data_IF_128973553420
#
_entry.id   IF_128973553420
#
_cell.length_a   1.000
_cell.length_b   1.000
_cell.length_c   1.000
_cell.angle_alpha   90.00
_cell.angle_beta   90.00
_cell.angle_gamma   90.00
#
_symmetry.space_group_name_H-M   'P 1'
#
loop_
_entity.id
_entity.type
_entity.pdbx_description
1 polymer ?
#
# COMPACT_ATOMS: atom_id res chain seq x y z
N UNK A 1 -33.00 -26.27 1.26
CA UNK A 1 -31.49 -26.28 1.92
C UNK A 1 -30.40 -26.01 1.00
N UNK A 2 -29.74 -26.72 0.24
CA UNK A 2 -28.69 -27.22 -0.32
C UNK A 2 -28.10 -25.90 -0.92
N UNK A 3 -28.85 -25.24 -1.83
CA UNK A 3 -28.95 -24.29 -2.47
C UNK A 3 -28.90 -22.30 -1.90
N UNK A 4 -29.29 -22.67 -0.87
CA UNK A 4 -29.65 -21.41 0.35
C UNK A 4 -28.30 -21.73 0.86
N UNK A 5 -27.92 -23.04 1.64
CA UNK A 5 -26.44 -22.30 1.76
C UNK A 5 -25.59 -22.11 1.34
N UNK A 6 -25.65 -22.46 -0.04
CA UNK A 6 -24.66 -22.13 -1.61
C UNK A 6 -24.77 -20.70 -1.25
N UNK A 7 -25.70 -20.01 -1.66
CA UNK A 7 -25.67 -18.70 -2.09
C UNK A 7 -25.25 -18.13 -0.78
N UNK A 8 -25.43 -18.38 0.15
CA UNK A 8 -25.23 -17.52 2.13
C UNK A 8 -23.16 -17.76 1.95
N UNK A 9 -23.06 -18.59 0.99
CA UNK A 9 -21.20 -18.75 1.20
C UNK A 9 -20.84 -17.95 0.17
N UNK A 10 -21.32 -17.56 -1.28
CA UNK A 10 -21.17 -17.07 -2.35
C UNK A 10 -21.00 -15.76 -1.57
N UNK A 11 -22.00 -14.77 -0.88
CA UNK A 11 -22.32 -13.76 -0.30
C UNK A 11 -21.49 -13.23 0.74
N UNK A 12 -20.84 -14.39 1.53
CA UNK A 12 -19.73 -14.46 2.31
C UNK A 12 -18.87 -14.06 1.65
N UNK A 13 -18.34 -14.92 1.13
CA UNK A 13 -16.95 -14.86 -0.12
C UNK A 13 -17.00 -13.11 -0.98
N UNK A 14 -18.28 -12.73 -1.13
CA UNK A 14 -18.09 -11.12 -1.75
C UNK A 14 -17.92 -9.84 -1.10
N UNK A 15 -18.54 -10.83 0.50
CA UNK A 15 -18.33 -9.63 1.67
C UNK A 15 -17.08 -9.54 1.93
N UNK A 16 -16.08 -10.58 2.03
CA UNK A 16 -14.71 -10.70 2.48
C UNK A 16 -13.68 -10.08 1.18
N UNK A 17 -14.21 -10.19 -0.03
CA UNK A 17 -13.95 -9.88 -0.99
C UNK A 17 -13.85 -7.95 -1.24
N UNK A 18 -15.10 -7.71 -0.49
CA UNK A 18 -15.12 -5.80 -0.39
C UNK A 18 -14.63 -5.59 1.06
N UNK A 19 -14.04 -5.67 1.43
CA UNK A 19 -13.61 -5.27 2.67
C UNK A 19 -12.14 -4.17 2.46
N UNK A 20 -12.17 -3.22 2.66
CA UNK A 20 -11.18 -2.51 2.97
C UNK A 20 -10.18 -3.08 3.37
N UNK A 21 -8.85 -2.80 2.85
CA UNK A 21 -7.42 -2.98 3.28
C UNK A 21 -7.27 -1.95 3.84
N UNK A 22 -6.73 -2.39 5.04
CA UNK A 22 -6.01 -1.43 6.03
C UNK A 22 -4.94 -1.44 6.02
N UNK A 23 -4.64 0.06 5.80
CA UNK A 23 -2.80 0.27 5.50
C UNK A 23 -2.33 0.79 7.56
N UNK A 24 -1.69 -0.08 7.77
CA UNK A 24 -0.62 0.61 9.16
C UNK A 24 -0.10 1.46 8.87
N UNK A 25 -0.19 2.18 9.87
CA UNK A 25 0.52 3.59 10.19
C UNK A 25 2.20 3.22 10.43
N UNK A 26 3.56 3.69 9.82
CA UNK A 26 4.66 2.69 10.01
C UNK A 26 5.00 3.31 11.58
N UNK A 27 5.74 2.53 12.18
CA UNK A 27 6.46 2.82 13.52
C UNK A 27 8.06 3.03 13.24
N UNK A 28 8.56 3.64 14.50
CA UNK A 28 9.87 3.50 14.29
C UNK A 28 10.72 2.16 14.66
N UNK A 29 11.40 1.45 13.82
CA UNK A 29 11.97 0.20 13.56
C UNK A 29 11.17 -0.71 12.80
N UNK A 30 10.52 -0.85 12.08
CA UNK A 30 8.85 -0.82 10.79
C UNK A 30 10.55 -0.99 9.89
N UNK A 31 10.34 -2.20 8.88
CA UNK A 31 11.19 -2.16 7.69
C UNK A 31 10.24 -1.14 6.79
N UNK A 32 10.80 -0.66 6.11
CA UNK A 32 10.42 0.56 5.14
C UNK A 32 9.12 -0.36 4.04
N UNK A 33 8.54 0.40 3.65
CA UNK A 33 7.56 -0.48 2.66
C UNK A 33 7.96 -0.74 1.23
N UNK A 34 8.20 -1.84 0.51
CA UNK A 34 8.69 -1.70 -0.77
C UNK A 34 7.32 -1.33 -2.02
N UNK A 35 8.43 -0.05 -2.88
CA UNK A 35 7.70 0.64 -3.72
C UNK A 35 8.58 0.63 -5.11
N UNK A 36 7.69 0.77 -5.91
CA UNK A 36 8.49 1.29 -7.25
C UNK A 36 7.57 2.20 -7.87
N UNK A 37 7.93 3.47 -8.22
CA UNK A 37 7.15 4.27 -8.82
C UNK A 37 7.90 5.13 -10.00
N UNK A 38 7.06 5.63 -10.76
CA UNK A 38 7.88 6.51 -11.81
C UNK A 38 8.33 8.37 -11.35
N UNK A 39 9.07 8.55 -11.98
CA UNK A 39 10.00 9.90 -11.30
C UNK A 39 10.13 10.45 -12.47
N UNK A 40 10.81 12.07 -11.87
CA UNK A 40 11.64 12.67 -13.22
C UNK A 40 12.90 12.30 -13.60
N UNK A 41 13.39 11.54 -13.33
CA UNK A 41 14.42 10.60 -13.34
C UNK A 41 14.29 9.52 -14.13
N UNK A 42 12.72 8.42 -14.53
CA UNK A 42 12.63 7.49 -14.86
C UNK A 42 12.27 6.81 -13.89
N UNK A 43 11.81 5.49 -13.53
CA UNK A 43 11.42 4.22 -12.37
C UNK A 43 12.65 4.48 -11.43
N UNK A 44 11.81 4.39 -10.01
CA UNK A 44 12.92 4.17 -8.99
C UNK A 44 12.00 3.72 -7.58
N UNK A 45 13.12 2.58 -7.45
CA UNK A 45 12.57 1.69 -6.30
C UNK A 45 13.59 1.94 -4.77
N UNK A 46 12.46 2.28 -3.86
CA UNK A 46 13.28 2.41 -2.22
C UNK A 46 13.72 1.21 -2.15
N UNK A 47 13.60 -0.28 -2.79
CA UNK A 47 14.79 -1.19 -2.41
C UNK A 47 16.04 -0.74 -3.38
N UNK A 48 15.95 -0.41 -3.87
CA UNK A 48 17.44 -0.22 -4.49
C UNK A 48 18.57 1.10 -3.65
N UNK A 49 18.03 1.85 -2.48
CA UNK A 49 18.34 2.04 -1.22
C UNK A 49 18.77 1.26 -0.35
N UNK A 50 18.32 -0.29 0.08
CA UNK A 50 18.09 -0.82 1.13
C UNK A 50 20.02 -1.65 1.39
N UNK A 51 20.49 -0.83 2.95
CA UNK A 51 21.81 -0.79 3.32
C UNK A 51 22.83 -0.63 2.30
N UNK A 52 22.40 0.24 1.46
CA UNK A 52 23.00 1.64 0.73
C UNK A 52 23.81 2.66 1.79
N UNK A 53 22.76 3.28 2.09
CA UNK A 53 22.90 4.86 2.38
C UNK A 53 21.60 4.82 3.07
N UNK A 54 21.70 5.61 4.29
CA UNK A 54 20.52 6.47 5.01
C UNK A 54 19.46 6.80 3.70
N UNK A 55 18.66 7.27 3.85
CA UNK A 55 17.54 7.58 3.10
C UNK A 55 16.21 8.44 3.81
N UNK A 56 16.37 10.09 3.47
CA UNK A 56 14.74 10.48 3.71
C UNK A 56 13.81 10.37 2.75
N UNK A 57 12.92 9.66 3.02
CA UNK A 57 11.72 10.49 1.68
C UNK A 57 10.50 11.42 2.55
N UNK A 58 10.44 12.51 1.42
CA UNK A 58 9.29 13.64 1.92
C UNK A 58 8.42 13.26 0.80
N UNK A 59 6.71 13.57 1.39
CA UNK A 59 5.79 13.93 0.97
C UNK A 59 5.02 14.82 0.91
N UNK A 60 5.04 15.43 -0.21
CA UNK A 60 4.47 17.01 -0.48
C UNK A 60 2.94 16.57 -1.07
N UNK A 61 1.75 17.64 -0.64
CA UNK A 61 0.38 17.23 -0.96
C UNK A 61 -0.03 17.61 -2.37
N UNK A 62 0.57 18.64 -3.04
CA UNK A 62 0.76 18.87 -4.28
C UNK A 62 1.79 19.74 -5.02
N UNK A 63 2.48 19.49 -6.22
CA UNK A 63 3.16 21.10 -6.75
C UNK A 63 2.53 22.21 -6.50
N UNK A 64 3.74 23.38 -7.15
CA UNK A 64 2.95 24.90 -6.44
C UNK A 64 1.87 25.38 -5.68
N UNK A 65 2.18 24.25 -4.11
CA UNK A 65 1.64 24.75 -3.01
C UNK A 65 2.38 25.59 -2.24
N UNK A 66 2.07 26.40 -1.67
CA UNK A 66 2.44 27.13 -0.19
C UNK A 66 2.97 26.33 0.82
N UNK A 67 3.67 26.03 1.22
CA UNK A 67 3.98 25.40 2.68
C UNK A 67 3.66 26.38 3.70
#
# INVERSE_FOLDING_TARGET
MKKTVTRMSLLLILCLLLMPATSFALSVGDKAPVFTTPSSQGEISLADYEGKKHVVLALYFAVFTSV
#
